data_IF_099006248656
#
_entry.id   IF_099006248656
#
_cell.length_a   1.000
_cell.length_b   1.000
_cell.length_c   1.000
_cell.angle_alpha   90.00
_cell.angle_beta   90.00
_cell.angle_gamma   90.00
#
_symmetry.space_group_name_H-M   'P 1'
#
loop_
_entity.id
_entity.type
_entity.pdbx_description
1 polymer ?
#
# COMPACT_ATOMS: atom_id res chain seq x y z
N UNK A 1 14.22 -5.13 -18.32
CA UNK A 1 13.14 -4.07 -18.33
C UNK A 1 13.57 -3.24 -17.22
N UNK A 2 13.26 -1.99 -16.99
CA UNK A 2 14.09 -0.76 -16.11
C UNK A 2 12.10 -0.76 -15.30
N UNK A 3 12.53 -0.82 -13.61
CA UNK A 3 11.74 -0.80 -13.03
C UNK A 3 10.88 0.05 -13.22
N UNK A 4 9.54 0.52 -13.22
CA UNK A 4 8.62 1.62 -13.24
C UNK A 4 8.68 2.14 -11.62
N UNK A 5 8.82 1.88 -10.84
CA UNK A 5 8.89 2.69 -9.42
C UNK A 5 10.18 2.52 -8.63
N UNK A 6 10.65 3.10 -7.75
CA UNK A 6 11.75 3.09 -7.01
C UNK A 6 11.58 3.39 -5.61
N UNK A 7 11.93 3.05 -4.35
CA UNK A 7 11.78 3.79 -3.12
C UNK A 7 12.69 5.23 -2.84
N UNK A 8 12.65 6.32 -2.77
CA UNK A 8 12.99 7.31 -2.45
C UNK A 8 12.79 8.04 -0.89
N UNK A 9 14.34 7.37 -0.71
CA UNK A 9 14.86 8.13 0.95
C UNK A 9 15.09 9.35 1.09
N UNK A 10 14.42 10.42 1.48
CA UNK A 10 14.41 11.39 1.62
C UNK A 10 13.86 12.10 2.92
N UNK A 11 14.97 13.13 3.56
CA UNK A 11 14.97 13.53 5.15
C UNK A 11 14.05 12.27 5.86
N UNK A 12 14.62 11.20 6.07
CA UNK A 12 14.67 10.07 6.77
C UNK A 12 13.00 8.92 6.51
N UNK A 13 12.42 10.09 5.53
CA UNK A 13 11.09 8.98 5.41
C UNK A 13 11.32 8.46 3.91
N UNK A 14 10.90 7.85 3.97
CA UNK A 14 10.56 6.22 2.68
C UNK A 14 8.78 6.94 1.56
N UNK A 15 9.20 6.87 0.48
CA UNK A 15 8.38 7.77 -0.86
C UNK A 15 8.13 6.20 -1.38
N UNK A 16 7.12 5.81 -2.31
CA UNK A 16 7.09 5.26 -3.85
C UNK A 16 6.83 6.45 -4.77
N UNK A 17 7.69 6.27 -5.84
CA UNK A 17 8.03 6.88 -6.66
C UNK A 17 7.95 6.45 -8.24
N UNK A 18 7.38 6.68 -9.09
CA UNK A 18 7.62 6.30 -10.43
C UNK A 18 8.73 7.36 -10.56
N UNK A 19 9.65 7.21 -12.24
CA UNK A 19 10.11 7.71 -12.69
C UNK A 19 10.29 8.10 -14.12
N UNK A 20 10.56 8.90 -14.33
CA UNK A 20 10.40 10.00 -16.08
C UNK A 20 11.45 10.67 -15.95
N UNK A 21 12.17 10.44 -17.39
CA UNK A 21 13.25 11.96 -18.00
C UNK A 21 14.45 11.68 -16.41
N UNK A 22 14.79 11.72 -15.58
CA UNK A 22 15.77 11.64 -14.52
C UNK A 22 15.43 12.20 -13.17
N UNK A 23 13.42 12.53 -13.27
CA UNK A 23 12.51 13.00 -12.23
C UNK A 23 11.94 11.97 -11.37
N UNK A 24 12.07 12.05 -10.33
CA UNK A 24 11.02 10.72 -9.33
C UNK A 24 10.31 11.61 -8.92
N UNK A 25 8.50 10.94 -8.83
CA UNK A 25 7.54 11.59 -8.02
C UNK A 25 6.71 10.96 -7.78
N UNK A 26 6.13 11.12 -6.45
CA UNK A 26 5.58 10.38 -5.52
C UNK A 26 4.64 9.66 -6.02
N UNK A 27 4.08 8.73 -5.81
CA UNK A 27 3.03 7.81 -6.99
C UNK A 27 1.65 8.03 -6.36
N UNK A 28 1.62 8.64 -4.38
CA UNK A 28 0.55 9.26 -4.04
C UNK A 28 0.21 10.75 -3.70
N UNK A 29 0.94 11.66 -4.64
CA UNK A 29 0.59 12.72 -4.61
C UNK A 29 1.93 13.32 -5.51
N UNK A 30 1.76 12.92 -7.21
CA UNK A 30 2.46 13.45 -7.97
C UNK A 30 2.73 14.97 -8.06
N UNK A 31 2.59 16.15 -7.44
CA UNK A 31 3.04 17.31 -7.04
C UNK A 31 4.29 17.02 -6.39
N UNK A 32 4.49 16.15 -5.79
CA UNK A 32 5.86 16.28 -4.98
C UNK A 32 6.84 15.40 -5.99
N UNK A 33 8.00 16.05 -6.23
CA UNK A 33 8.87 15.35 -7.31
C UNK A 33 10.10 15.16 -6.71
N UNK A 34 11.36 14.59 -6.75
CA UNK A 34 12.78 15.07 -6.52
C UNK A 34 13.72 14.41 -7.64
N UNK A 35 14.24 15.35 -7.71
CA UNK A 35 15.49 15.63 -9.04
C UNK A 35 16.88 15.41 -8.87
N UNK A 36 17.33 14.61 -9.74
CA UNK A 36 19.16 13.80 -9.05
C UNK A 36 19.64 15.65 -9.27
N UNK A 37 20.85 15.79 -8.29
CA UNK A 37 21.37 16.68 -8.46
C UNK A 37 20.90 18.21 -7.50
N UNK A 38 19.62 18.19 -7.69
CA UNK A 38 19.38 19.61 -6.50
C UNK A 38 18.85 18.32 -5.35
N UNK A 39 17.89 17.70 -5.54
CA UNK A 39 17.89 17.14 -3.97
C UNK A 39 18.58 16.00 -3.50
N UNK A 40 18.88 16.52 -2.25
CA UNK A 40 19.67 14.88 -1.70
C UNK A 40 18.50 14.02 -1.03
N UNK A 41 18.39 13.14 -1.66
CA UNK A 41 17.69 11.97 -1.63
C UNK A 41 18.67 10.81 -1.98
N UNK A 42 18.07 9.39 -1.70
CA UNK A 42 18.50 8.14 -1.55
C UNK A 42 17.50 7.37 -2.68
N UNK A 43 17.97 6.55 -3.45
CA UNK A 43 16.88 5.37 -4.40
C UNK A 43 17.33 4.25 -3.37
N UNK A 44 16.30 4.00 -2.54
CA UNK A 44 16.67 2.47 -1.75
C UNK A 44 16.35 1.07 -2.54
N UNK A 45 17.01 0.06 -2.47
CA UNK A 45 16.38 -1.13 -3.06
C UNK A 45 15.41 -0.89 -2.66
N UNK A 46 14.28 -2.06 -3.14
CA UNK A 46 13.09 -2.59 -2.92
C UNK A 46 13.24 -3.89 -2.06
N UNK A 47 14.61 -4.01 -1.77
CA UNK A 47 14.76 -5.36 -0.84
C UNK A 47 14.17 -6.74 -1.92
N UNK A 48 15.01 -7.45 -2.08
CA UNK A 48 14.40 -8.77 -2.62
C UNK A 48 13.68 -9.66 -1.69
N UNK A 49 13.04 -10.10 -1.58
CA UNK A 49 12.70 -11.39 -1.27
C UNK A 49 11.45 -10.89 0.04
N UNK A 50 10.50 -9.69 -0.03
CA UNK A 50 9.74 -9.66 0.78
C UNK A 50 8.34 -10.28 0.91
N UNK A 51 8.25 -10.42 -0.19
CA UNK A 51 6.98 -11.44 -0.73
C UNK A 51 7.03 -12.57 0.15
N UNK A 52 7.82 -13.41 0.42
CA UNK A 52 7.68 -14.16 1.24
C UNK A 52 7.50 -14.19 2.92
N UNK A 53 7.34 -12.55 3.75
CA UNK A 53 6.67 -12.43 4.66
C UNK A 53 5.62 -12.63 5.04
N UNK A 54 5.55 -13.08 6.14
CA UNK A 54 4.29 -13.71 6.82
C UNK A 54 3.83 -12.80 8.10
N UNK A 55 2.66 -12.39 8.36
CA UNK A 55 2.35 -11.94 9.46
C UNK A 55 1.25 -12.52 10.50
N UNK A 56 0.74 -12.20 11.63
CA UNK A 56 0.23 -13.23 12.46
C UNK A 56 -1.43 -12.74 12.70
N UNK A 57 -1.96 -13.23 11.73
CA UNK A 57 -3.73 -12.71 12.40
C UNK A 57 -4.27 -13.92 13.03
N UNK A 58 -5.74 -13.43 13.76
CA UNK A 58 -6.04 -14.72 14.54
C UNK A 58 -5.79 -16.25 14.94
N UNK A 59 -4.18 -15.61 15.39
CA UNK A 59 -3.45 -16.47 15.49
C UNK A 59 -2.82 -17.74 14.70
N UNK A 60 -3.05 -17.51 13.36
CA UNK A 60 -2.13 -18.06 12.00
C UNK A 60 -1.14 -17.16 11.29
N UNK A 61 -0.28 -17.75 10.54
CA UNK A 61 0.70 -16.96 9.60
C UNK A 61 -0.30 -16.54 8.52
N UNK A 62 0.10 -15.68 7.60
CA UNK A 62 -0.83 -15.14 6.25
C UNK A 62 0.16 -14.68 5.50
N UNK A 63 0.54 -14.19 4.42
CA UNK A 63 1.19 -13.33 3.44
C UNK A 63 0.50 -12.13 3.74
N UNK A 64 0.72 -11.15 3.60
CA UNK A 64 -0.31 -9.56 3.05
C UNK A 64 0.28 -9.78 1.39
N UNK A 65 -0.61 -9.67 0.79
CA UNK A 65 -0.82 -8.89 -1.15
C UNK A 65 -1.56 -7.61 -0.60
N UNK A 66 -0.58 -7.30 -1.48
CA UNK A 66 -1.63 -5.92 -2.34
C UNK A 66 -2.33 -6.19 -3.35
N UNK A 67 -3.19 -5.31 -3.62
CA UNK A 67 -3.75 -5.86 -5.06
C UNK A 67 -4.60 -4.39 -5.75
N UNK A 68 -5.31 -3.52 -6.67
CA UNK A 68 -6.37 -2.82 -6.67
C UNK A 68 -7.74 -3.21 -7.71
N UNK A 69 -8.63 -2.29 -6.80
CA UNK A 69 -10.07 -2.34 -7.58
C UNK A 69 -10.08 -2.18 -8.68
N UNK A 70 -11.14 -2.32 -9.38
CA UNK A 70 -11.19 -1.47 -10.95
C UNK A 70 -11.05 -0.40 -10.47
N UNK A 71 -11.56 0.41 -9.90
CA UNK A 71 -11.60 2.13 -9.81
C UNK A 71 -10.05 2.35 -9.03
N UNK A 72 -8.78 1.46 -9.10
CA UNK A 72 -7.48 2.12 -8.88
C UNK A 72 -7.33 1.75 -7.36
N UNK A 73 -8.32 1.74 -6.89
CA UNK A 73 -7.98 2.21 -5.06
C UNK A 73 -7.15 0.99 -4.72
N UNK A 74 -6.34 0.50 -3.44
CA UNK A 74 -6.11 0.00 -3.16
C UNK A 74 -6.87 -1.33 -2.45
N UNK A 75 -6.32 -2.54 -3.11
CA UNK A 75 -6.84 -3.57 -1.91
C UNK A 75 -5.66 -4.17 -1.04
N UNK A 76 -5.78 -4.60 0.79
CA UNK A 76 -5.01 -5.42 1.11
C UNK A 76 -6.04 -7.11 1.39
N UNK A 77 -5.25 -7.53 0.72
CA UNK A 77 -5.77 -9.30 1.07
C UNK A 77 -4.42 -9.83 1.68
N UNK A 78 -4.90 -10.71 3.46
CA UNK A 78 -4.36 -12.11 3.74
C UNK A 78 -4.35 -13.29 2.93
N UNK A 79 -3.02 -13.77 2.09
CA UNK A 79 -3.58 -15.44 1.72
C UNK A 79 -2.78 -16.26 2.26
N UNK A 80 -2.72 -17.34 2.60
CA UNK A 80 -2.57 -18.36 3.35
C UNK A 80 -1.30 -18.66 1.95
N UNK A 81 -0.04 -18.82 2.91
CA UNK A 81 1.87 -18.73 2.46
C UNK A 81 1.95 -20.32 1.61
N UNK A 82 1.10 -21.10 1.92
CA UNK A 82 1.32 -22.63 1.66
C UNK A 82 0.48 -22.90 0.14
N UNK A 83 -0.94 -22.29 -0.35
CA UNK A 83 -1.37 -22.33 -1.76
C UNK A 83 -1.53 -21.06 -2.11
N UNK A 84 -1.28 -19.72 -1.74
CA UNK A 84 -1.69 -18.58 -2.07
C UNK A 84 -3.81 -18.20 -2.09
N UNK A 85 -4.50 -19.46 -1.39
CA UNK A 85 -5.59 -18.83 -0.95
C UNK A 85 -6.11 -18.18 -0.49
N UNK A 86 -6.74 -16.93 -0.72
CA UNK A 86 -7.28 -16.06 -0.23
C UNK A 86 -7.78 -16.00 1.60
N UNK A 87 -7.69 -15.81 2.39
CA UNK A 87 -8.27 -15.96 3.49
C UNK A 87 -8.98 -14.36 3.73
N UNK A 88 -9.33 -13.64 3.71
CA UNK A 88 -10.34 -12.27 4.04
C UNK A 88 -9.45 -11.26 3.31
N UNK A 89 -10.17 -10.05 2.80
CA UNK A 89 -10.29 -8.94 2.62
C UNK A 89 -10.11 -7.42 3.32
N UNK A 90 -9.09 -6.74 3.79
CA UNK A 90 -8.69 -6.01 4.87
C UNK A 90 -9.04 -4.42 4.63
N UNK A 91 -9.50 -4.72 3.32
CA UNK A 91 -9.95 -3.06 2.54
C UNK A 91 -11.46 -3.34 2.33
N UNK A 92 -12.26 -2.17 2.30
CA UNK A 92 -13.48 -1.99 1.42
C UNK A 92 -13.10 -0.84 0.43
N UNK A 93 -13.81 -0.79 -0.48
CA UNK A 93 -14.08 0.38 -1.74
C UNK A 93 -15.15 1.07 -1.23
N UNK A 94 -15.22 1.93 -0.67
CA UNK A 94 -16.54 2.76 -0.83
C UNK A 94 -15.93 4.14 -1.57
N UNK A 95 -15.39 4.09 -1.98
CA UNK A 95 -14.95 5.30 -3.68
C UNK A 95 -15.47 4.88 -4.84
N UNK A 96 -16.17 5.82 -5.47
CA UNK A 96 -16.66 5.97 -6.74
C UNK A 96 -16.48 6.69 -8.14
N UNK A 97 -15.58 7.33 -7.76
CA UNK A 97 -14.41 7.69 -8.78
C UNK A 97 -13.10 7.30 -8.98
N UNK A 98 -12.82 7.00 -10.26
CA UNK A 98 -10.95 6.05 -10.32
C UNK A 98 -10.49 7.14 -9.54
N UNK A 99 -9.49 6.38 -8.84
CA UNK A 99 -8.26 6.29 -8.15
C UNK A 99 -7.13 7.65 -9.22
N UNK A 100 -7.09 8.48 -8.65
CA UNK A 100 -5.61 9.81 -9.25
C UNK A 100 -4.11 9.16 -9.27
N UNK A 101 -3.65 8.31 -10.09
CA UNK A 101 -2.27 7.27 -9.29
C UNK A 101 -2.19 6.32 -8.66
N UNK A 102 -1.60 6.08 -7.58
CA UNK A 102 -1.53 5.27 -6.54
C UNK A 102 -1.97 5.85 -5.39
N UNK A 103 -3.20 5.86 -4.80
CA UNK A 103 -3.31 6.72 -3.48
C UNK A 103 -3.23 6.12 -2.25
N UNK A 104 -2.16 6.82 -1.45
CA UNK A 104 -2.05 6.04 -0.10
C UNK A 104 -2.94 5.80 0.93
N UNK A 105 -4.47 5.99 0.88
CA UNK A 105 -5.60 5.67 1.50
C UNK A 105 -6.41 4.89 0.74
N UNK A 106 -7.11 3.98 2.04
CA UNK A 106 -8.22 3.14 1.87
C UNK A 106 -9.03 3.07 3.00
N UNK A 107 -10.31 2.69 2.72
CA UNK A 107 -10.90 2.50 3.79
C UNK A 107 -10.81 0.79 4.21
N UNK A 108 -10.99 0.78 5.67
CA UNK A 108 -10.43 -0.88 6.27
C UNK A 108 -11.82 -1.03 6.78
N UNK A 109 -11.85 -2.77 5.96
CA UNK A 109 -13.19 -3.27 6.63
C UNK A 109 -13.15 -3.85 7.90
N UNK A 110 -13.77 -2.98 8.95
CA UNK A 110 -13.90 -3.31 10.56
C UNK A 110 -14.81 -4.37 10.47
N UNK A 111 -16.13 -3.75 9.69
CA UNK A 111 -17.04 -4.91 9.45
C UNK A 111 -17.05 -6.41 9.76
N UNK A 112 -16.02 -6.91 8.95
CA UNK A 112 -15.76 -8.20 8.38
C UNK A 112 -14.21 -8.88 9.37
N UNK A 113 -13.57 -7.97 9.24
CA UNK A 113 -12.29 -7.59 10.11
C UNK A 113 -11.90 -6.94 11.61
N UNK A 114 -12.59 -7.27 12.39
CA UNK A 114 -12.74 -5.79 13.42
C UNK A 114 -11.75 -5.25 14.13
N UNK A 115 -10.63 -6.09 13.94
CA UNK A 115 -8.76 -5.92 14.23
C UNK A 115 -8.03 -5.55 12.97
N UNK A 116 -8.72 -5.73 11.90
CA UNK A 116 -7.60 -5.28 10.88
C UNK A 116 -6.74 -3.67 10.59
N UNK A 117 -7.51 -2.48 11.87
CA UNK A 117 -7.00 -1.43 11.66
C UNK A 117 -5.64 -1.61 12.35
N UNK A 118 -5.50 -2.33 13.51
CA UNK A 118 -4.83 -2.50 14.74
C UNK A 118 -3.38 -2.77 14.51
N UNK A 119 -4.05 -4.40 13.42
CA UNK A 119 -3.28 -5.15 12.65
C UNK A 119 -2.27 -4.33 11.62
N UNK A 120 -2.74 -3.32 10.79
CA UNK A 120 -2.10 -2.52 9.89
C UNK A 120 -1.40 -1.83 10.46
N UNK A 121 -1.43 -0.86 11.85
CA UNK A 121 -0.74 -0.29 12.23
C UNK A 121 0.42 -1.15 12.95
N UNK A 122 0.18 -1.91 13.84
CA UNK A 122 0.71 -2.48 14.73
C UNK A 122 1.84 -3.16 13.75
N UNK A 123 2.00 -3.27 12.18
CA UNK A 123 3.24 -4.05 11.43
C UNK A 123 3.33 -2.81 10.44
N UNK A 124 3.86 -1.50 11.06
CA UNK A 124 4.09 -0.44 10.28
C UNK A 124 3.33 -0.60 8.67
N UNK A 125 2.51 -0.61 8.52
CA UNK A 125 1.72 -0.83 6.83
C UNK A 125 0.96 -0.37 6.95
N UNK A 126 0.22 0.28 7.94
CA UNK A 126 -0.19 2.08 7.69
C UNK A 126 -0.88 2.70 9.41
N UNK A 127 -1.07 3.49 8.52
CA UNK A 127 -1.53 4.81 10.11
C UNK A 127 -2.80 5.05 9.88
N UNK A 128 -3.72 5.86 11.25
CA UNK A 128 -4.52 6.15 11.42
C UNK A 128 -4.85 7.50 11.14
N UNK A 129 -5.81 7.75 10.08
CA UNK A 129 -5.51 8.90 9.73
C UNK A 129 -6.77 9.90 11.04
N UNK A 130 -7.65 9.23 11.49
CA UNK A 130 -8.60 9.43 12.55
C UNK A 130 -9.99 9.68 11.71
N UNK A 131 -9.68 10.02 10.14
CA UNK A 131 -10.95 10.12 9.32
C UNK A 131 -11.93 8.64 9.37
N UNK A 132 -13.04 8.68 9.25
CA UNK A 132 -14.34 7.68 9.37
C UNK A 132 -15.14 7.63 8.28
N UNK A 133 -15.71 7.24 7.74
CA UNK A 133 -16.96 7.01 6.36
C UNK A 133 -17.92 6.31 6.79
N UNK A 134 -18.86 7.25 7.24
CA UNK A 134 -20.71 6.04 7.28
C UNK A 134 -20.78 5.30 6.25
N UNK A 135 -20.95 4.07 5.90
CA UNK A 135 -21.90 3.63 4.78
C UNK A 135 -22.62 2.45 5.72
N UNK A 136 -23.80 2.61 5.35
CA UNK A 136 -25.14 1.57 5.91
C UNK A 136 -24.89 2.18 7.62
N UNK A 137 -25.18 0.77 8.19
CA UNK A 137 -24.78 1.19 9.67
C UNK A 137 -23.17 1.00 10.49
N UNK A 138 -22.16 1.22 9.42
CA UNK A 138 -20.38 0.86 9.79
C UNK A 138 -20.11 2.15 9.44
N UNK A 139 -19.00 2.59 10.69
CA UNK A 139 -18.26 3.62 10.39
C UNK A 139 -16.84 3.46 9.74
N UNK A 140 -16.54 3.07 8.60
CA UNK A 140 -15.01 2.55 8.67
C UNK A 140 -14.10 3.52 8.38
N UNK A 141 -12.78 3.13 9.24
CA UNK A 141 -11.81 3.80 9.33
C UNK A 141 -11.23 3.83 8.26
N UNK A 142 -10.64 5.59 7.67
CA UNK A 142 -9.68 5.54 6.54
C UNK A 142 -8.46 5.69 7.70
N UNK A 143 -7.30 4.29 6.53
CA UNK A 143 -6.10 4.29 6.92
C UNK A 143 -5.22 5.20 5.64
N UNK A 144 -3.85 5.63 6.54
CA UNK A 144 -2.70 6.17 5.65
C UNK A 144 -1.58 4.89 4.78
N UNK A 145 -1.79 4.58 3.82
CA UNK A 145 -0.78 3.35 3.69
C UNK A 145 0.53 3.45 3.20
N UNK A 146 1.36 2.97 3.92
CA UNK A 146 3.13 2.66 3.66
C UNK A 146 3.09 2.21 2.25
N UNK A 147 2.99 2.74 1.17
CA UNK A 147 2.81 2.31 0.17
C UNK A 147 4.33 1.71 -0.32
N UNK A 148 5.54 2.31 0.30
CA UNK A 148 6.81 1.81 0.27
C UNK A 148 6.79 0.07 0.58
N UNK A 149 6.50 0.09 1.74
CA UNK A 149 6.55 -1.25 2.55
C UNK A 149 5.31 -2.09 1.84
N UNK A 150 4.35 -1.64 1.49
CA UNK A 150 3.24 -2.22 0.84
C UNK A 150 4.18 -2.99 -1.08
N UNK A 151 5.13 -2.03 -1.80
CA UNK A 151 5.39 -2.55 -2.77
C UNK A 151 6.83 -3.30 -2.46
N UNK A 152 7.36 -3.11 -1.57
CA UNK A 152 8.22 -4.24 -0.64
C UNK A 152 7.72 -5.94 -1.17
N UNK A 153 6.69 -5.82 -0.46
CA UNK A 153 5.52 -7.28 -0.26
C UNK A 153 5.12 -7.80 -1.33
N UNK A 154 4.12 -7.13 -2.23
CA UNK A 154 4.25 -7.58 -3.34
C UNK A 154 3.99 -6.48 -4.92
N UNK A 155 5.62 -6.37 -5.54
CA UNK A 155 5.82 -5.53 -6.42
C UNK A 155 5.26 -5.88 -7.84
N UNK A 156 4.95 -6.87 -8.07
CA UNK A 156 4.36 -7.21 -9.22
C UNK A 156 2.70 -6.75 -9.17
N UNK A 157 2.40 -6.27 -8.59
CA UNK A 157 0.93 -5.63 -8.13
C UNK A 157 0.71 -4.45 -8.48
N UNK A 158 1.79 -4.05 -8.05
CA UNK A 158 1.94 -2.54 -8.77
C UNK A 158 2.69 -2.29 -9.97
N UNK A 159 3.48 -3.30 -10.85
CA UNK A 159 3.81 -3.14 -11.98
C UNK A 159 2.77 -3.66 -13.14
N UNK A 160 1.66 -4.40 -12.58
CA UNK A 160 0.66 -4.57 -13.88
C UNK A 160 -0.81 -3.95 -13.82
N UNK A 161 -0.38 -2.73 -12.90
CA UNK A 161 -1.29 -1.41 -13.41
C UNK A 161 -1.07 -1.37 -15.00
N UNK A 162 -2.26 -1.45 -15.93
CA UNK A 162 -2.21 -0.92 -17.00
C UNK A 162 -3.66 -0.02 -17.02
#
# INVERSE_FOLDING_TARGET
MEKKYAIILFKGKEYLCGHEDGCHYDVSCPVRTFTEGEDDFKIQESGKNRSERTFRYHGKEFRLVTGFYPNGWPVLSLESPDNGELYTVLTVNLEDSPAFGIPDQAFIDINNNPEAMEFLIRNSLAEDTGYRRKSGWVEYPMAKLNLAELYRLSPESFENQE
#
